data_IF_279812964830
#
_entry.id   IF_279812964830
#
_cell.length_a   1.000
_cell.length_b   1.000
_cell.length_c   1.000
_cell.angle_alpha   90.00
_cell.angle_beta   90.00
_cell.angle_gamma   90.00
#
_symmetry.space_group_name_H-M   'P 1'
#
loop_
_entity.id
_entity.type
_entity.pdbx_description
1 polymer ?
#
# COMPACT_ATOMS: atom_id res chain seq x y z
N UNK A 1 -23.74 5.21 -10.59
CA UNK A 1 -22.44 5.41 -9.91
C UNK A 1 -21.74 3.79 -10.33
N UNK A 2 -20.28 4.16 -10.67
CA UNK A 2 -19.71 3.30 -10.89
C UNK A 2 -18.76 2.86 -9.41
N UNK A 3 -19.07 1.90 -8.97
CA UNK A 3 -18.34 1.01 -8.25
C UNK A 3 -16.85 0.17 -8.56
N UNK A 4 -15.54 0.58 -7.40
CA UNK A 4 -14.35 0.12 -8.36
C UNK A 4 -14.06 -0.39 -6.56
N UNK A 5 -13.56 -1.60 -6.64
CA UNK A 5 -13.02 -2.07 -5.40
C UNK A 5 -11.56 -2.35 -5.16
N UNK A 6 -10.65 -2.01 -4.07
CA UNK A 6 -9.06 -1.80 -4.49
C UNK A 6 -9.26 -2.91 -2.85
N UNK A 7 -7.97 -3.32 -2.88
CA UNK A 7 -6.99 -3.79 -2.12
C UNK A 7 -5.94 -2.79 -1.65
N UNK A 8 -5.71 -2.68 -0.75
CA UNK A 8 -4.44 -1.88 -0.21
C UNK A 8 -3.30 -3.38 0.70
N UNK A 9 -2.50 -3.45 -0.15
CA UNK A 9 -1.33 -4.48 0.57
C UNK A 9 -0.45 -3.78 1.02
N UNK A 10 -0.41 -3.32 2.40
CA UNK A 10 0.12 -2.97 3.38
C UNK A 10 1.66 -3.62 4.32
N UNK A 11 2.81 -3.05 4.31
CA UNK A 11 3.90 -3.24 5.22
C UNK A 11 3.72 -3.94 6.23
N UNK A 12 3.75 -2.86 7.30
CA UNK A 12 3.24 -2.90 8.20
C UNK A 12 1.76 -2.37 8.32
N UNK A 13 1.30 -2.56 9.66
CA UNK A 13 0.17 -2.42 10.58
C UNK A 13 -0.06 -1.33 10.28
N UNK A 14 0.79 0.01 10.32
CA UNK A 14 1.40 1.66 10.41
C UNK A 14 0.36 1.81 8.83
N UNK A 15 0.63 1.04 7.97
CA UNK A 15 0.16 2.03 6.76
C UNK A 15 -0.93 2.01 6.39
N UNK A 16 -2.11 1.14 7.19
CA UNK A 16 -3.37 1.36 6.96
C UNK A 16 -3.97 2.86 7.09
N UNK A 17 -2.97 3.94 7.53
CA UNK A 17 -3.01 5.54 7.27
C UNK A 17 -3.05 5.78 5.99
N UNK A 18 -2.40 5.15 4.86
CA UNK A 18 -2.33 5.47 3.67
C UNK A 18 -3.89 5.51 2.81
N UNK A 19 -4.65 4.70 3.50
CA UNK A 19 -6.40 4.70 2.82
C UNK A 19 -6.50 6.06 2.76
N UNK A 20 -6.76 6.82 4.04
CA UNK A 20 -7.60 8.00 3.91
C UNK A 20 -7.02 9.23 2.52
N UNK A 21 -5.56 8.98 2.54
CA UNK A 21 -4.49 9.84 1.63
C UNK A 21 -5.28 9.01 0.40
N UNK A 22 -5.08 7.56 -0.06
CA UNK A 22 -5.47 7.32 -1.01
C UNK A 22 -7.13 7.57 -1.97
N UNK A 23 -7.82 7.43 -0.80
CA UNK A 23 -9.08 7.72 -1.00
C UNK A 23 -9.14 9.26 -1.57
N UNK A 24 -8.17 10.28 -0.72
CA UNK A 24 -8.70 11.44 -1.15
C UNK A 24 -7.89 11.95 -2.54
N UNK A 25 -6.88 11.38 -2.83
CA UNK A 25 -6.44 11.38 -4.14
C UNK A 25 -7.20 11.07 -5.37
N UNK A 26 -7.70 9.89 -4.49
CA UNK A 26 -8.84 9.03 -6.07
C UNK A 26 -9.84 9.83 -5.94
N UNK A 27 -10.18 10.21 -5.44
CA UNK A 27 -11.52 11.03 -5.35
C UNK A 27 -11.72 12.28 -6.36
N UNK A 28 -10.31 13.06 -6.32
CA UNK A 28 -9.77 13.86 -7.28
C UNK A 28 -9.40 13.58 -8.96
N UNK A 29 -9.34 12.25 -8.64
CA UNK A 29 -8.70 11.81 -9.97
C UNK A 29 -9.74 10.84 -11.15
N UNK A 30 -10.64 10.08 -9.96
CA UNK A 30 -11.68 9.43 -10.78
C UNK A 30 -12.93 10.45 -11.46
N UNK A 31 -13.41 9.64 -12.65
CA UNK A 31 -14.42 10.31 -13.46
C UNK A 31 -15.68 10.20 -12.38
N UNK A 32 -16.38 11.35 -12.65
CA UNK A 32 -17.43 11.46 -12.44
C UNK A 32 -18.99 10.64 -11.83
N UNK A 33 -18.92 10.48 -10.88
CA UNK A 33 -19.51 9.10 -10.29
C UNK A 33 -18.83 7.87 -10.06
N UNK A 34 -17.66 7.54 -10.31
CA UNK A 34 -16.57 6.70 -9.84
C UNK A 34 -16.25 6.75 -8.30
N UNK A 35 -16.70 5.27 -7.61
CA UNK A 35 -16.10 5.90 -6.90
C UNK A 35 -15.47 4.22 -6.46
N UNK A 36 -14.15 4.49 -5.28
CA UNK A 36 -13.58 3.45 -5.10
C UNK A 36 -13.76 2.50 -3.34
N UNK A 37 -14.16 1.84 -3.38
CA UNK A 37 -14.23 0.93 -2.11
C UNK A 37 -13.08 0.21 -1.49
N UNK A 38 -11.81 1.20 -0.74
CA UNK A 38 -10.44 0.62 -0.64
C UNK A 38 -10.12 0.06 0.46
N UNK A 39 -10.10 -1.20 0.63
CA UNK A 39 -10.42 -2.01 2.24
C UNK A 39 -8.51 -2.46 2.25
N UNK A 40 -8.16 -2.35 3.49
CA UNK A 40 -6.92 -2.70 4.09
C UNK A 40 -7.10 -3.80 5.09
N UNK A 41 -6.51 -4.84 4.58
CA UNK A 41 -6.16 -6.35 5.33
C UNK A 41 -5.76 -6.15 6.44
N UNK A 42 -6.23 -6.69 7.51
CA UNK A 42 -5.10 -6.66 8.69
C UNK A 42 -4.37 -8.13 8.78
N UNK A 43 -3.12 -8.06 8.52
CA UNK A 43 -2.80 -9.29 8.52
C UNK A 43 -2.04 -10.14 9.84
N UNK A 44 -2.30 -9.44 10.59
CA UNK A 44 -1.39 -9.59 11.79
C UNK A 44 -2.44 -10.28 12.80
N UNK A 45 -3.96 -10.68 11.97
CA UNK A 45 -5.26 -11.35 12.17
C UNK A 45 -5.32 -12.86 11.12
N UNK A 46 -4.53 -13.23 10.34
CA UNK A 46 -4.35 -14.29 9.66
C UNK A 46 -3.91 -14.97 10.72
N UNK A 47 -4.60 -16.33 10.37
CA UNK A 47 -4.09 -18.13 11.05
C UNK A 47 -2.91 -18.48 10.82
N UNK A 48 -2.24 -17.92 9.97
CA UNK A 48 -0.63 -18.26 9.11
C UNK A 48 0.02 -16.89 8.84
N UNK A 49 1.24 -16.60 9.74
CA UNK A 49 1.83 -15.15 9.12
C UNK A 49 2.29 -14.83 7.52
N UNK A 50 1.61 -14.05 6.99
CA UNK A 50 1.99 -13.89 6.10
C UNK A 50 3.38 -12.52 5.90
N UNK A 51 4.91 -12.90 6.42
CA UNK A 51 5.80 -11.65 6.26
C UNK A 51 5.96 -11.03 5.09
N UNK A 52 5.96 -11.72 4.05
CA UNK A 52 6.69 -11.37 3.19
C UNK A 52 5.75 -10.48 1.80
N UNK A 53 6.01 -9.55 1.04
CA UNK A 53 4.82 -8.92 0.28
C UNK A 53 4.52 -10.40 -0.85
N UNK A 54 5.32 -10.97 -1.29
CA UNK A 54 4.89 -11.95 -2.22
C UNK A 54 3.37 -13.12 -1.22
N UNK A 55 3.43 -13.17 -0.04
CA UNK A 55 2.63 -14.37 0.64
C UNK A 55 1.40 -12.84 0.73
N UNK A 56 1.61 -11.85 1.00
CA UNK A 56 0.89 -10.66 1.27
C UNK A 56 -0.35 -10.40 0.12
N UNK A 57 0.54 -10.48 -0.87
CA UNK A 57 0.09 -10.14 -2.47
C UNK A 57 -0.78 -11.29 -2.88
N UNK A 58 -0.42 -12.80 -2.34
CA UNK A 58 -0.93 -14.25 -2.87
C UNK A 58 -2.31 -14.00 -1.91
N UNK A 59 -1.89 -13.94 -0.46
CA UNK A 59 -3.11 -14.00 0.90
C UNK A 59 -4.24 -12.63 -0.26
N UNK A 60 -4.42 -11.44 -0.46
CA UNK A 60 -4.89 -10.39 -0.67
C UNK A 60 -5.58 -11.01 -2.33
N UNK A 61 -4.74 -11.54 -3.64
CA UNK A 61 -5.58 -12.33 -4.56
C UNK A 61 -6.94 -13.69 -4.00
N UNK A 62 -5.91 -14.73 -2.70
CA UNK A 62 -6.90 -15.24 -2.38
C UNK A 62 -8.18 -14.98 -1.70
N UNK A 63 -8.04 -14.15 -0.48
CA UNK A 63 -9.10 -12.89 0.54
C UNK A 63 -10.08 -12.04 0.07
N UNK A 64 -9.33 -11.17 -0.37
CA UNK A 64 -9.45 -9.75 -0.61
C UNK A 64 -9.21 -9.16 -2.31
N UNK A 65 -9.62 -10.23 -3.17
CA UNK A 65 -10.22 -9.87 -4.65
C UNK A 65 -10.39 -8.42 -4.47
N UNK A 66 -10.15 -8.04 -5.78
CA UNK A 66 -10.19 -6.33 -6.16
C UNK A 66 -9.71 -5.86 -7.26
N UNK A 67 -10.37 -5.42 -7.95
CA UNK A 67 -10.21 -4.60 -9.80
C UNK A 67 -8.91 -3.74 -9.66
N UNK A 68 -8.23 -3.18 -8.47
CA UNK A 68 -6.89 -2.39 -8.68
C UNK A 68 -6.39 -3.43 -6.89
N UNK A 69 -4.97 -3.38 -7.03
CA UNK A 69 -4.53 -3.49 -5.80
C UNK A 69 -3.23 -2.85 -5.96
N UNK A 70 -2.97 -1.78 -4.59
CA UNK A 70 -2.58 -0.44 -3.79
C UNK A 70 -1.36 -1.17 -3.85
N UNK A 71 -0.01 -1.82 -3.84
CA UNK A 71 0.74 -2.56 -3.36
C UNK A 71 2.24 -1.81 -2.81
N UNK A 72 2.16 -1.81 -1.52
CA UNK A 72 2.65 -1.03 -0.60
C UNK A 72 4.09 -1.15 -0.15
N UNK A 73 5.28 -0.72 -0.22
CA UNK A 73 6.40 -1.41 0.39
C UNK A 73 7.45 -0.03 0.84
N UNK A 74 8.12 0.32 2.19
CA UNK A 74 8.63 1.53 2.43
C UNK A 74 9.55 1.61 1.45
N UNK A 75 10.35 2.76 1.24
CA UNK A 75 11.85 2.77 0.57
C UNK A 75 12.88 2.25 1.69
N UNK A 76 12.76 2.76 2.92
CA UNK A 76 13.64 2.46 3.72
C UNK A 76 15.10 3.07 3.31
N UNK A 77 15.88 2.29 3.77
CA UNK A 77 17.59 2.73 2.89
C UNK A 77 17.90 2.69 1.70
N UNK A 78 16.84 1.32 0.29
CA UNK A 78 16.48 1.33 -0.52
C UNK A 78 16.72 2.11 -1.68
N UNK A 79 17.09 1.96 -2.86
CA UNK A 79 16.84 2.64 -3.95
C UNK A 79 15.46 2.56 -4.30
N UNK A 80 14.96 3.66 -4.82
CA UNK A 80 13.26 3.31 -5.37
C UNK A 80 13.33 2.86 -6.23
N UNK A 81 14.07 2.21 -7.31
CA UNK A 81 14.40 1.32 -8.45
C UNK A 81 14.56 -0.03 -7.94
N UNK A 82 14.87 -0.40 -6.40
CA UNK A 82 15.02 -1.74 -5.94
C UNK A 82 13.41 -2.12 -5.55
N UNK A 83 12.51 -1.50 -4.61
CA UNK A 83 11.16 -1.55 -4.69
C UNK A 83 10.21 -1.48 -5.80
N UNK A 84 10.99 -0.41 -6.83
CA UNK A 84 9.84 -0.58 -7.76
C UNK A 84 9.99 -2.03 -8.96
N UNK A 85 11.09 -2.36 -8.81
CA UNK A 85 11.23 -4.21 -9.20
C UNK A 85 10.68 -4.84 -8.33
N UNK A 86 11.04 -5.24 -6.87
CA UNK A 86 10.51 -6.41 -6.10
C UNK A 86 9.06 -5.99 -5.87
N UNK A 87 7.89 -4.48 -6.18
CA UNK A 87 6.48 -4.99 -6.10
C UNK A 87 6.11 -5.17 -7.63
N UNK A 88 6.58 -5.19 -8.71
CA UNK A 88 6.83 -5.13 -10.20
C UNK A 88 6.85 -6.98 -10.48
N UNK A 89 7.61 -7.57 -9.80
CA UNK A 89 7.86 -9.02 -9.85
C UNK A 89 7.02 -9.70 -9.29
N UNK A 90 7.08 -9.28 -7.95
CA UNK A 90 6.01 -10.22 -7.27
C UNK A 90 4.28 -9.92 -7.41
N UNK A 91 4.23 -9.01 -8.15
CA UNK A 91 2.88 -8.89 -8.63
C UNK A 91 2.40 -9.56 -10.21
N UNK A 92 3.51 -9.57 -10.98
CA UNK A 92 3.31 -10.21 -12.22
C UNK A 92 3.30 -11.35 -12.03
N UNK A 93 3.99 -11.98 -11.23
CA UNK A 93 4.19 -13.52 -10.89
C UNK A 93 3.12 -14.31 -10.44
N UNK A 94 2.33 -13.46 -9.43
CA UNK A 94 1.17 -13.54 -8.80
C UNK A 94 -0.21 -13.45 -9.00
N UNK A 95 -0.49 -11.94 -9.46
CA UNK A 95 -1.89 -11.91 -10.03
C UNK A 95 -1.38 -11.68 -11.79
N UNK A 96 -0.78 -11.81 -12.33
CA UNK A 96 -0.66 -12.02 -13.71
C UNK A 96 -0.08 -10.85 -14.43
N UNK A 97 0.19 -10.95 -15.72
CA UNK A 97 0.97 -9.69 -16.36
C UNK A 97 0.06 -8.88 -17.06
N UNK A 98 -1.69 -8.82 -16.64
CA UNK A 98 -2.80 -8.66 -17.29
C UNK A 98 -3.43 -7.93 -15.46
N UNK A 99 -2.90 -8.18 -14.45
CA UNK A 99 -3.70 -7.38 -13.39
C UNK A 99 -3.42 -6.32 -12.83
N UNK A 100 -4.57 -5.03 -12.79
CA UNK A 100 -4.08 -4.16 -12.41
C UNK A 100 -3.35 -4.15 -10.87
N UNK A 101 -2.57 -3.40 -11.00
CA UNK A 101 -1.79 -2.71 -9.87
C UNK A 101 -0.98 -1.59 -9.73
N UNK A 102 -1.32 -0.98 -8.38
CA UNK A 102 -0.69 0.52 -8.21
C UNK A 102 0.30 0.26 -7.34
N UNK A 103 1.62 0.57 -7.56
CA UNK A 103 2.98 0.30 -6.67
C UNK A 103 2.55 2.15 -5.72
N UNK A 104 2.73 1.62 -4.02
CA UNK A 104 3.08 3.23 -3.46
C UNK A 104 4.05 2.71 -2.36
N UNK A 105 5.10 3.51 -3.23
CA UNK A 105 6.56 3.35 -2.51
C UNK A 105 7.12 5.26 -2.20
N UNK A 106 6.85 5.30 -0.98
CA UNK A 106 7.55 6.84 -0.51
C UNK A 106 8.67 7.05 -0.40
N UNK A 107 8.86 7.72 -1.64
CA UNK A 107 9.97 8.49 -1.81
C UNK A 107 10.57 9.43 -0.71
N UNK A 108 11.04 9.06 0.42
CA UNK A 108 11.79 9.42 2.05
C UNK A 108 10.40 10.34 2.42
N UNK A 109 10.51 10.28 3.70
CA UNK A 109 9.50 11.04 4.63
C UNK A 109 10.62 12.15 4.33
N UNK A 110 10.83 13.63 3.92
CA UNK A 110 10.82 14.81 4.21
C UNK A 110 10.41 14.92 5.55
N UNK A 111 11.03 15.14 6.85
CA UNK A 111 10.82 14.66 8.11
C UNK A 111 9.99 15.76 8.10
N UNK A 112 8.79 16.40 8.17
CA UNK A 112 7.81 16.53 8.07
C UNK A 112 7.45 16.74 10.10
N UNK A 113 7.89 15.83 10.91
CA UNK A 113 7.32 15.28 12.01
C UNK A 113 8.83 16.47 12.33
N UNK A 114 9.92 16.52 12.11
CA UNK A 114 11.39 17.41 12.50
C UNK A 114 11.21 18.70 12.60
N UNK A 115 10.04 19.33 11.94
CA UNK A 115 9.52 20.79 11.40
C UNK A 115 8.74 21.13 12.73
N UNK A 116 8.84 20.15 13.50
CA UNK A 116 7.25 20.56 14.76
C UNK A 116 8.35 20.81 16.30
N UNK A 117 9.00 19.30 16.55
CA UNK A 117 9.76 19.42 17.44
C UNK A 117 11.16 18.72 17.32
N UNK A 118 12.57 19.14 17.20
CA UNK A 118 13.25 17.90 17.51
C UNK A 118 13.62 17.43 18.51
N UNK A 119 14.02 18.55 19.61
CA UNK A 119 14.08 17.73 21.15
C UNK A 119 13.15 16.67 21.85
N UNK A 120 11.70 16.81 21.31
CA UNK A 120 10.66 15.83 21.92
C UNK A 120 10.83 14.56 20.91
N UNK A 121 11.41 14.42 19.99
CA UNK A 121 11.70 13.34 19.21
C UNK A 121 12.73 12.34 19.97
N UNK A 122 13.86 13.42 20.20
CA UNK A 122 14.81 12.50 20.80
C UNK A 122 14.99 12.10 22.17
N UNK A 123 13.61 12.43 22.71
CA UNK A 123 13.78 11.91 23.95
C UNK A 123 12.45 10.98 24.44
N UNK A 124 12.31 10.60 23.21
CA UNK A 124 10.83 9.50 23.19
C UNK A 124 11.21 8.29 22.26
N UNK A 125 13.03 8.61 21.44
CA UNK A 125 13.30 7.34 21.13
C UNK A 125 14.81 6.70 21.89
#
# INVERSE_FOLDING_TARGET
>A
MRLLTGTLVADGSSDRLLKPILDWLLKQWLPTGTALDLQVPDWGRFPRPVPTLATKVLAAQQFFQADVYFLHRDAEKEPWATRYTEITTAAHRILGPAAPFVRVIPVRMTEAWLLHNEPAIREAA
#
